data_IF_975411468613
#
_entry.id   IF_975411468613
#
_cell.length_a   1.000
_cell.length_b   1.000
_cell.length_c   1.000
_cell.angle_alpha   90.00
_cell.angle_beta   90.00
_cell.angle_gamma   90.00
#
_symmetry.space_group_name_H-M   'P 1'
#
loop_
_entity.id
_entity.type
_entity.pdbx_description
1 polymer ?
#
# COMPACT_ATOMS: atom_id res chain seq x y z
N UNK A 1 -16.41 -2.48 -63.32
CA UNK A 1 -17.07 -1.83 -61.78
C UNK A 1 -16.97 -2.54 -61.36
N UNK A 2 -15.82 -2.99 -60.59
CA UNK A 2 -15.32 -2.72 -59.00
C UNK A 2 -16.80 -2.61 -57.84
N UNK A 3 -16.72 -3.59 -57.31
CA UNK A 3 -17.55 -3.35 -55.84
C UNK A 3 -16.56 -4.69 -54.84
N UNK A 4 -15.64 -4.79 -54.37
CA UNK A 4 -14.64 -5.31 -52.90
C UNK A 4 -16.04 -5.32 -51.91
N UNK A 5 -16.69 -6.34 -51.55
CA UNK A 5 -16.88 -6.51 -50.01
C UNK A 5 -15.58 -6.39 -49.38
N UNK A 6 -15.65 -5.33 -48.56
CA UNK A 6 -14.49 -5.37 -47.28
C UNK A 6 -14.91 -6.43 -46.02
N UNK A 7 -13.58 -7.85 -46.33
CA UNK A 7 -13.82 -8.59 -45.17
C UNK A 7 -13.21 -7.94 -43.71
N UNK A 8 -14.01 -7.36 -42.71
CA UNK A 8 -13.38 -6.73 -41.48
C UNK A 8 -13.07 -7.46 -41.02
N UNK A 9 -11.67 -8.23 -40.92
CA UNK A 9 -10.93 -8.75 -39.93
C UNK A 9 -11.17 -8.14 -38.45
N UNK A 10 -12.22 -8.71 -37.68
CA UNK A 10 -11.91 -8.53 -36.32
C UNK A 10 -11.05 -8.67 -35.65
N UNK A 11 -9.98 -8.53 -34.88
CA UNK A 11 -8.46 -8.70 -34.38
C UNK A 11 -9.06 -8.52 -33.36
N UNK A 12 -9.27 -9.92 -32.03
CA UNK A 12 -9.57 -9.95 -30.96
C UNK A 12 -7.92 -9.82 -30.42
N UNK A 13 -7.94 -9.01 -29.93
CA UNK A 13 -6.44 -8.33 -29.58
C UNK A 13 -6.92 -9.50 -28.08
N UNK A 14 -6.07 -10.38 -27.86
CA UNK A 14 -5.76 -11.09 -26.70
C UNK A 14 -5.04 -10.04 -25.31
N UNK A 15 -5.66 -9.40 -24.50
CA UNK A 15 -5.94 -8.99 -23.04
C UNK A 15 -5.43 -10.16 -22.39
N UNK A 16 -3.86 -10.20 -22.75
CA UNK A 16 -3.33 -10.39 -21.75
C UNK A 16 -3.00 -10.08 -20.36
N UNK A 17 -4.41 -10.20 -19.68
CA UNK A 17 -4.38 -10.56 -18.57
C UNK A 17 -3.46 -11.27 -17.30
N UNK A 18 -2.38 -10.30 -17.42
CA UNK A 18 -0.88 -10.78 -16.59
C UNK A 18 -1.80 -11.08 -15.46
N UNK A 19 -1.30 -11.98 -15.07
CA UNK A 19 -1.57 -12.13 -12.87
C UNK A 19 -0.35 -11.59 -12.88
N UNK A 20 -0.03 -10.22 -12.93
CA UNK A 20 1.49 -9.42 -12.22
C UNK A 20 0.66 -9.64 -10.40
N UNK A 21 1.36 -10.47 -10.02
CA UNK A 21 1.90 -10.56 -8.45
C UNK A 21 2.58 -9.20 -8.16
N UNK A 22 1.69 -8.31 -7.05
CA UNK A 22 2.46 -7.22 -6.52
C UNK A 22 3.67 -7.12 -5.93
N UNK A 23 4.55 -6.37 -5.85
CA UNK A 23 5.53 -6.57 -5.01
C UNK A 23 5.76 -4.98 -4.29
N UNK A 24 7.03 -5.19 -3.57
CA UNK A 24 7.48 -4.10 -2.32
C UNK A 24 7.32 -2.44 -3.41
N UNK A 25 7.69 -2.09 -4.83
CA UNK A 25 7.54 -0.81 -5.45
C UNK A 25 6.33 -0.86 -6.44
N UNK A 26 5.68 -1.62 -5.97
CA UNK A 26 4.10 -1.41 -6.65
C UNK A 26 3.07 -0.23 -5.78
N UNK A 27 2.08 0.65 -6.92
CA UNK A 27 1.78 1.53 -6.42
C UNK A 27 0.54 1.36 -5.95
N UNK A 28 -0.01 0.24 -5.57
CA UNK A 28 -1.16 -0.75 -4.59
C UNK A 28 -2.12 0.41 -4.75
N UNK A 29 -2.68 1.03 -5.66
CA UNK A 29 -3.95 2.45 -6.62
C UNK A 29 -4.97 0.84 -6.37
N UNK A 30 -4.50 0.17 -7.44
CA UNK A 30 -5.67 -1.23 -7.79
C UNK A 30 -5.33 -2.75 -6.66
N UNK A 31 -5.53 -2.50 -5.72
CA UNK A 31 -5.11 -3.95 -4.64
C UNK A 31 -6.11 -4.46 -4.22
N UNK A 32 -7.32 -4.39 -4.03
CA UNK A 32 -8.39 -5.14 -3.89
C UNK A 32 -8.69 -5.88 -5.04
N UNK A 33 -8.26 -7.26 -5.01
CA UNK A 33 -9.25 -8.47 -5.71
C UNK A 33 -10.61 -8.83 -6.10
N UNK A 34 -11.24 -8.60 -4.65
CA UNK A 34 -12.30 -9.13 -4.48
C UNK A 34 -12.94 -8.47 -3.41
N UNK A 35 -14.67 -8.15 -3.04
CA UNK A 35 -14.97 -7.56 -2.00
C UNK A 35 -16.12 -8.74 -1.88
N UNK A 36 -16.88 -9.05 -0.59
CA UNK A 36 -18.04 -10.23 -0.42
C UNK A 36 -18.60 -9.15 0.93
N UNK A 37 -19.66 -8.82 0.81
CA UNK A 37 -20.18 -7.80 1.75
C UNK A 37 -21.42 -9.16 2.15
N UNK A 38 -21.59 -9.07 3.73
CA UNK A 38 -22.36 -9.47 4.58
C UNK A 38 -23.22 -8.76 5.24
N UNK A 39 -24.50 -9.08 5.97
CA UNK A 39 -25.37 -8.56 6.86
C UNK A 39 -24.65 -7.49 7.86
N UNK A 40 -23.54 -8.11 8.38
CA UNK A 40 -22.61 -7.34 9.44
C UNK A 40 -21.17 -7.06 9.56
N UNK A 41 -20.81 -6.95 8.25
CA UNK A 41 -19.26 -6.96 7.58
C UNK A 41 -19.31 -6.90 6.28
N UNK A 42 -17.92 -6.77 5.91
CA UNK A 42 -17.70 -6.36 4.32
C UNK A 42 -16.28 -7.04 4.29
N UNK A 43 -16.03 -8.25 3.79
CA UNK A 43 -14.56 -8.41 3.54
C UNK A 43 -14.20 -8.30 2.60
N UNK A 44 -12.86 -7.79 2.43
CA UNK A 44 -11.98 -7.18 1.45
C UNK A 44 -10.62 -8.48 1.50
N UNK A 45 -10.70 -8.95 -0.03
CA UNK A 45 -9.80 -9.61 0.02
C UNK A 45 -8.16 -8.86 -1.27
N UNK A 46 -7.46 -8.42 -0.75
CA UNK A 46 -6.13 -7.66 -2.01
C UNK A 46 -5.68 -8.91 -2.74
N UNK A 47 -5.28 -8.32 -3.78
CA UNK A 47 -4.53 -9.08 -4.67
C UNK A 47 -2.95 -9.91 -3.86
N UNK A 48 -2.48 -10.88 -4.55
CA UNK A 48 -0.71 -11.64 -3.75
C UNK A 48 -0.03 -10.25 -3.80
N UNK A 49 0.92 -10.27 -3.20
CA UNK A 49 2.18 -9.69 -2.98
C UNK A 49 3.37 -10.25 -2.89
N UNK A 50 4.36 -10.53 -3.67
CA UNK A 50 5.38 -11.27 -2.90
C UNK A 50 6.36 -10.32 -2.22
N UNK A 51 6.28 -10.89 -1.01
CA UNK A 51 7.01 -9.99 0.59
C UNK A 51 8.28 -9.69 -0.31
N UNK A 52 9.47 -9.37 0.76
CA UNK A 52 10.75 -8.85 0.68
C UNK A 52 11.29 -9.63 1.73
N UNK A 53 12.15 -10.63 1.58
CA UNK A 53 12.73 -11.64 2.44
C UNK A 53 13.90 -11.72 2.50
N UNK A 54 14.36 -11.92 3.98
CA UNK A 54 15.88 -12.15 4.57
C UNK A 54 16.03 -13.17 5.43
N UNK A 55 16.63 -14.26 5.54
CA UNK A 55 16.87 -14.90 6.35
C UNK A 55 17.93 -14.23 7.38
N UNK A 56 17.53 -14.75 8.51
CA UNK A 56 18.31 -14.56 9.47
C UNK A 56 19.26 -15.65 10.43
N UNK A 57 18.50 -16.58 10.10
CA UNK A 57 19.07 -17.66 10.48
C UNK A 57 18.65 -19.18 9.23
N UNK A 58 19.67 -19.94 8.49
CA UNK A 58 19.59 -20.99 7.70
C UNK A 58 19.37 -20.17 6.41
N UNK A 59 18.36 -20.67 5.45
CA UNK A 59 18.42 -20.44 3.86
C UNK A 59 17.01 -19.48 3.86
N UNK A 60 17.31 -18.68 2.91
CA UNK A 60 16.23 -17.79 2.62
C UNK A 60 14.92 -18.94 2.05
N UNK A 61 13.97 -17.72 1.59
CA UNK A 61 12.75 -19.24 1.21
C UNK A 61 12.93 -18.59 -0.45
N UNK A 62 12.73 -19.47 -0.79
CA UNK A 62 12.80 -19.93 -2.57
C UNK A 62 11.35 -19.61 -2.89
N UNK A 63 10.42 -19.12 -2.58
CA UNK A 63 9.20 -18.77 -2.34
C UNK A 63 8.34 -17.75 -1.59
N UNK A 64 8.30 -16.51 -1.40
CA UNK A 64 6.74 -16.18 -0.56
C UNK A 64 5.83 -15.33 -1.20
N UNK A 65 4.73 -15.54 -0.99
CA UNK A 65 3.41 -15.13 -2.00
C UNK A 65 2.70 -14.85 -0.68
N UNK A 66 2.09 -13.60 -0.66
CA UNK A 66 0.98 -13.11 0.97
C UNK A 66 -0.18 -12.47 0.32
N UNK A 67 -1.24 -12.48 0.90
CA UNK A 67 -2.18 -11.66 0.65
C UNK A 67 -2.96 -11.29 1.64
N UNK A 68 -3.58 -10.06 1.90
CA UNK A 68 -4.42 -9.33 3.24
C UNK A 68 -5.73 -10.05 3.26
N UNK A 69 -6.49 -10.23 3.65
CA UNK A 69 -8.15 -10.36 4.05
C UNK A 69 -8.67 -9.50 5.34
N UNK A 70 -9.13 -8.35 4.84
CA UNK A 70 -9.71 -7.43 5.96
C UNK A 70 -11.04 -7.71 5.67
N UNK A 71 -11.39 -7.70 7.38
CA UNK A 71 -12.84 -8.23 7.96
C UNK A 71 -13.22 -6.25 8.53
N UNK A 72 -13.69 -5.92 8.26
CA UNK A 72 -14.61 -4.52 8.72
C UNK A 72 -15.73 -4.53 9.03
N UNK A 73 -16.15 -4.46 10.31
CA UNK A 73 -17.71 -4.37 10.42
C UNK A 73 -18.19 -3.15 10.14
N UNK A 74 -19.37 -2.98 9.71
CA UNK A 74 -20.11 -2.58 9.29
C UNK A 74 -20.61 -1.28 10.83
N UNK A 75 -20.81 -2.29 12.14
CA UNK A 75 -21.13 -1.06 13.12
C UNK A 75 -20.08 -1.47 14.02
N UNK A 76 -20.09 -0.83 14.96
CA UNK A 76 -18.80 -0.92 16.07
C UNK A 76 -19.89 -1.65 16.96
N UNK A 77 -20.90 -2.30 16.61
CA UNK A 77 -21.43 -3.10 18.05
C UNK A 77 -21.34 -4.53 17.23
N UNK A 78 -20.98 -4.39 15.63
CA UNK A 78 -20.88 -6.17 15.38
C UNK A 78 -19.92 -6.83 15.67
N UNK A 79 -19.81 -7.68 16.59
CA UNK A 79 -18.83 -8.57 16.54
C UNK A 79 -18.59 -9.59 15.41
N UNK A 80 -17.38 -9.46 15.14
CA UNK A 80 -16.53 -9.55 13.42
C UNK A 80 -15.50 -10.57 13.86
N UNK A 81 -15.08 -11.50 13.40
CA UNK A 81 -13.24 -12.54 12.66
C UNK A 81 -12.70 -11.64 12.89
N UNK A 82 -11.55 -11.40 13.44
CA UNK A 82 -10.68 -10.91 13.02
C UNK A 82 -9.49 -11.05 11.53
N UNK A 83 -9.35 -9.42 11.22
CA UNK A 83 -8.73 -9.62 9.61
C UNK A 83 -7.54 -10.50 9.60
N UNK A 84 -7.03 -11.44 8.45
CA UNK A 84 -5.82 -12.38 8.43
C UNK A 84 -4.81 -11.95 7.55
N UNK A 85 -3.82 -12.03 7.76
CA UNK A 85 -2.70 -12.23 6.39
C UNK A 85 -3.16 -13.95 5.88
N UNK A 86 -3.05 -13.91 4.61
CA UNK A 86 -2.37 -15.78 4.41
C UNK A 86 -1.24 -15.61 3.54
N UNK A 87 -0.28 -16.55 3.77
CA UNK A 87 0.56 -16.62 3.50
C UNK A 87 1.18 -17.81 3.00
N UNK A 88 2.16 -18.17 1.51
CA UNK A 88 2.46 -19.10 1.49
C UNK A 88 3.88 -18.81 1.14
N UNK A 89 4.23 -19.99 2.00
CA UNK A 89 6.33 -20.49 2.02
C UNK A 89 6.42 -21.41 1.11
N UNK A 90 7.33 -21.32 0.21
CA UNK A 90 8.01 -22.19 0.14
C UNK A 90 9.78 -22.30 0.36
N UNK A 91 10.19 -23.72 0.63
CA UNK A 91 11.60 -23.52 1.53
C UNK A 91 12.12 -25.12 1.20
N UNK A 92 13.56 -25.07 1.29
CA UNK A 92 13.97 -26.45 0.84
C UNK A 92 13.46 -27.86 1.99
N UNK A 93 13.33 -29.13 1.79
CA UNK A 93 12.80 -30.11 2.39
C UNK A 93 13.88 -30.25 3.69
N UNK A 94 14.65 -30.01 3.52
CA UNK A 94 15.78 -30.14 4.43
C UNK A 94 15.44 -29.38 5.54
N UNK A 95 14.71 -28.15 5.68
CA UNK A 95 14.63 -27.26 6.81
C UNK A 95 13.09 -27.98 7.65
N UNK A 96 13.35 -27.43 8.69
CA UNK A 96 11.64 -27.70 9.41
C UNK A 96 10.91 -26.76 9.00
N UNK A 97 9.49 -27.15 8.99
CA UNK A 97 8.17 -25.91 9.02
C UNK A 97 8.52 -25.15 9.50
N UNK A 98 7.62 -23.81 9.01
CA UNK A 98 7.54 -23.19 10.00
C UNK A 98 6.14 -23.08 11.45
N UNK A 99 6.76 -22.49 12.44
CA UNK A 99 6.04 -22.97 13.17
C UNK A 99 5.30 -21.56 14.10
N UNK A 100 6.00 -20.58 13.92
CA UNK A 100 5.12 -18.93 14.49
C UNK A 100 6.09 -17.92 13.93
N UNK A 101 5.64 -16.63 14.03
CA UNK A 101 5.39 -15.49 13.57
C UNK A 101 5.39 -14.69 14.77
N UNK A 102 6.37 -13.86 14.33
CA UNK A 102 6.82 -12.34 16.05
C UNK A 102 6.55 -11.35 14.79
N UNK A 103 5.17 -11.01 15.51
CA UNK A 103 4.69 -9.42 15.16
C UNK A 103 4.75 -8.40 16.14
N UNK A 104 5.59 -7.42 16.25
CA UNK A 104 5.73 -6.45 16.77
C UNK A 104 6.04 -7.33 18.74
N UNK A 105 6.89 -8.15 18.73
CA UNK A 105 7.40 -8.74 19.81
C UNK A 105 6.56 -9.89 20.57
N UNK A 106 5.08 -10.07 19.66
CA UNK A 106 4.26 -11.49 20.18
C UNK A 106 4.64 -12.18 19.30
N UNK A 107 4.61 -13.35 19.74
CA UNK A 107 4.88 -14.96 18.92
C UNK A 107 3.65 -15.29 18.59
N UNK A 108 3.44 -15.82 17.47
CA UNK A 108 1.75 -16.13 17.28
C UNK A 108 2.10 -17.82 16.66
N UNK A 109 1.27 -18.37 16.80
CA UNK A 109 1.47 -19.86 16.56
C UNK A 109 0.61 -19.61 15.16
N UNK A 110 1.43 -20.44 13.98
CA UNK A 110 1.14 -20.49 12.60
C UNK A 110 -0.33 -21.56 12.22
N UNK A 111 -1.30 -20.96 12.10
CA UNK A 111 -2.54 -22.12 11.64
C UNK A 111 -2.44 -22.58 10.06
N UNK A 112 -2.43 -23.74 9.72
CA UNK A 112 -2.37 -23.95 8.16
C UNK A 112 -3.58 -24.51 8.03
N UNK A 113 -3.39 -23.56 6.86
CA UNK A 113 -5.41 -23.22 6.23
C UNK A 113 -5.19 -24.52 4.84
N UNK A 114 -3.97 -24.81 4.59
CA UNK A 114 -4.23 -26.25 3.30
C UNK A 114 -2.90 -27.67 4.07
N UNK A 115 -2.82 -28.56 3.48
CA UNK A 115 -1.91 -29.29 3.49
C UNK A 115 -1.00 -29.20 3.07
N UNK A 116 0.78 -28.95 3.36
CA UNK A 116 1.44 -29.03 2.68
C UNK A 116 2.10 -29.45 1.39
N UNK A 117 2.55 -29.01 0.21
CA UNK A 117 2.62 -29.82 -1.18
C UNK A 117 4.28 -29.96 -1.06
N UNK A 118 4.64 -31.11 -1.51
CA UNK A 118 6.51 -31.29 -2.01
C UNK A 118 6.15 -31.18 -3.34
N UNK A 119 7.45 -30.73 -4.03
CA UNK A 119 7.66 -30.65 -5.40
C UNK A 119 9.47 -30.69 -5.13
N UNK A 120 9.81 -31.80 -6.28
CA UNK A 120 11.00 -32.71 -6.39
C UNK A 120 11.55 -32.22 -7.38
N UNK A 121 12.65 -31.44 -7.62
CA UNK A 121 13.80 -31.49 -9.03
C UNK A 121 14.54 -32.33 -8.39
N UNK A 122 15.89 -31.65 -8.96
CA UNK A 122 17.06 -31.98 -8.26
C UNK A 122 17.58 -31.48 -6.69
N UNK A 123 16.30 -30.67 -6.77
CA UNK A 123 16.31 -30.40 -5.19
C UNK A 123 14.48 -30.04 -4.94
N UNK A 124 14.44 -30.80 -3.61
CA UNK A 124 12.96 -30.99 -3.01
C UNK A 124 12.34 -29.63 -2.25
N UNK A 125 11.78 -29.12 -2.69
CA UNK A 125 10.76 -27.65 -1.35
C UNK A 125 9.75 -28.42 -1.33
N UNK A 126 9.41 -27.61 -0.07
CA UNK A 126 8.14 -27.91 0.72
C UNK A 126 7.12 -26.76 0.60
N UNK A 127 6.14 -26.06 0.01
CA UNK A 127 5.28 -25.23 0.41
C UNK A 127 4.07 -25.49 1.38
N UNK A 128 4.34 -24.41 2.19
CA UNK A 128 3.88 -24.49 3.39
C UNK A 128 2.20 -23.42 3.18
N UNK A 129 0.69 -23.18 4.07
CA UNK A 129 0.18 -22.26 3.81
C UNK A 129 -0.59 -21.97 5.10
N UNK A 130 0.16 -20.84 5.33
CA UNK A 130 -0.75 -20.83 6.98
C UNK A 130 -1.28 -19.08 7.13
N UNK A 131 -2.01 -19.17 8.01
CA UNK A 131 -2.87 -17.51 8.44
C UNK A 131 -2.49 -16.77 9.38
N UNK A 132 -2.37 -15.70 9.60
CA UNK A 132 -2.11 -15.02 10.71
C UNK A 132 -2.88 -14.02 11.19
N UNK A 133 -4.12 -14.45 12.44
CA UNK A 133 -5.19 -13.63 12.89
C UNK A 133 -4.41 -11.91 13.18
N UNK A 134 -5.10 -10.68 12.42
CA UNK A 134 -4.37 -9.53 12.78
C UNK A 134 -5.83 -8.44 13.08
N UNK A 135 -5.99 -7.81 14.25
CA UNK A 135 -6.77 -7.13 14.32
C UNK A 135 -6.83 -5.77 13.77
N UNK A 136 -8.16 -5.25 13.53
CA UNK A 136 -8.27 -3.86 12.64
C UNK A 136 -7.11 -2.52 13.20
N UNK A 137 -6.48 -1.88 12.23
CA UNK A 137 -5.78 -0.96 12.58
C UNK A 137 -4.35 -1.63 13.55
N UNK A 138 -4.26 -2.96 13.09
CA UNK A 138 -2.70 -3.28 13.78
C UNK A 138 -1.55 -2.40 13.06
N UNK A 139 -1.85 -2.29 11.81
CA UNK A 139 -0.23 -2.15 11.31
C UNK A 139 -0.50 -0.72 11.41
N UNK A 140 -0.93 0.24 12.32
CA UNK A 140 -0.57 1.40 12.59
C UNK A 140 0.38 1.71 13.30
N UNK A 141 0.32 0.37 14.44
CA UNK A 141 1.09 0.25 15.08
C UNK A 141 2.79 -0.25 14.81
N UNK A 142 3.25 -0.16 13.57
CA UNK A 142 4.42 -0.36 12.84
C UNK A 142 4.77 1.20 12.36
N UNK A 143 5.96 1.17 12.80
CA UNK A 143 6.69 2.55 12.63
C UNK A 143 7.71 2.38 11.18
N UNK A 144 7.38 3.52 10.70
CA UNK A 144 8.05 3.43 9.26
C UNK A 144 7.39 3.11 8.21
N UNK A 145 8.18 2.58 6.91
CA UNK A 145 7.15 2.08 5.80
C UNK A 145 7.04 0.89 5.26
N UNK A 146 7.79 -0.12 6.35
CA UNK A 146 7.06 -1.73 6.29
C UNK A 146 6.85 -1.78 7.72
N UNK A 147 6.20 -2.84 7.06
CA UNK A 147 5.39 -3.82 8.13
C UNK A 147 6.26 -4.94 8.34
N UNK A 148 7.08 -5.24 9.12
CA UNK A 148 8.22 -6.64 8.79
C UNK A 148 7.66 -7.30 10.28
N UNK A 149 7.70 -9.05 9.93
CA UNK A 149 7.61 -9.83 11.00
C UNK A 149 8.54 -10.87 10.39
N UNK A 150 8.69 -11.81 11.56
CA UNK A 150 9.92 -12.66 11.76
C UNK A 150 8.97 -14.12 11.32
N UNK A 151 9.42 -15.41 10.82
CA UNK A 151 8.85 -16.40 10.58
C UNK A 151 10.22 -17.23 11.49
N UNK A 152 9.96 -18.69 12.28
CA UNK A 152 10.38 -19.13 12.43
C UNK A 152 9.87 -20.79 12.59
N UNK A 153 11.16 -21.37 12.22
CA UNK A 153 10.82 -22.98 12.80
C UNK A 153 11.36 -23.69 13.84
N UNK A 154 11.59 -22.56 14.94
CA UNK A 154 12.52 -22.71 16.27
C UNK A 154 13.54 -22.14 16.42
N UNK A 155 14.91 -22.61 16.61
CA UNK A 155 15.90 -22.01 16.77
C UNK A 155 16.91 -21.85 15.59
N UNK A 156 16.46 -23.27 14.55
CA UNK A 156 17.38 -23.20 13.83
C UNK A 156 16.94 -22.18 12.05
N UNK A 157 16.17 -21.84 12.08
CA UNK A 157 15.66 -21.15 10.39
C UNK A 157 14.57 -20.21 11.36
N UNK A 158 15.07 -19.11 10.55
CA UNK A 158 14.22 -18.18 10.60
C UNK A 158 14.33 -16.86 9.68
N UNK A 159 13.25 -16.07 8.89
CA UNK A 159 13.24 -15.32 7.94
C UNK A 159 12.29 -14.02 8.32
N UNK A 160 13.22 -12.96 8.08
CA UNK A 160 12.46 -11.90 7.93
C UNK A 160 11.38 -11.62 6.63
N UNK A 161 10.13 -11.17 6.92
CA UNK A 161 9.27 -10.95 6.20
C UNK A 161 9.14 -9.20 6.52
N UNK A 162 9.05 -8.59 4.86
CA UNK A 162 8.46 -6.94 5.01
C UNK A 162 7.83 -6.61 3.61
N UNK A 163 6.67 -6.49 4.21
CA UNK A 163 5.69 -6.10 3.40
C UNK A 163 5.69 -4.29 2.94
N UNK A 164 5.14 -3.70 2.14
CA UNK A 164 5.26 -2.07 2.34
C UNK A 164 3.95 -1.93 3.21
N UNK A 165 3.75 -0.85 4.40
CA UNK A 165 2.80 -0.34 5.06
C UNK A 165 1.31 -0.10 3.83
N UNK A 166 1.39 0.38 2.92
CA UNK A 166 0.49 1.55 2.22
C UNK A 166 0.07 0.07 1.66
N UNK A 167 0.76 -1.29 1.54
CA UNK A 167 -0.16 -2.24 0.84
C UNK A 167 -1.17 -2.63 2.14
N UNK A 168 -1.38 -3.05 2.99
CA UNK A 168 -2.39 -3.09 3.93
C UNK A 168 -3.02 -1.62 4.51
N UNK A 169 -2.66 -0.41 4.58
CA UNK A 169 -3.22 0.59 4.57
C UNK A 169 -4.31 0.77 3.54
N UNK A 170 -4.03 0.75 2.56
CA UNK A 170 -5.13 1.30 1.01
C UNK A 170 -5.85 0.20 1.45
N UNK A 171 -6.24 -1.15 1.35
CA UNK A 171 -7.17 -2.01 1.44
C UNK A 171 -7.80 -2.21 2.68
N UNK A 172 -7.40 -1.05 3.54
CA UNK A 172 -7.72 -0.80 4.87
C UNK A 172 -9.15 0.64 4.47
N UNK A 173 -8.07 1.61 3.90
CA UNK A 173 -9.18 2.72 2.93
C UNK A 173 -10.14 2.62 2.35
N UNK A 174 -10.04 1.41 0.94
CA UNK A 174 -10.78 0.72 -0.08
C UNK A 174 -12.57 0.46 1.27
N UNK A 175 -12.29 -0.57 2.10
CA UNK A 175 -12.86 -0.69 2.76
C UNK A 175 -13.91 0.35 3.99
N UNK A 176 -13.06 1.34 4.22
CA UNK A 176 -13.72 2.39 5.01
C UNK A 176 -14.67 3.42 4.02
N UNK A 177 -14.14 3.38 2.86
CA UNK A 177 -14.52 4.02 1.64
C UNK A 177 -16.39 3.29 1.08
N UNK A 178 -16.07 2.13 1.06
CA UNK A 178 -17.14 1.30 0.91
C UNK A 178 -18.06 1.02 1.83
N UNK A 179 -17.77 1.22 3.27
CA UNK A 179 -18.82 1.64 4.55
C UNK A 179 -19.53 2.78 4.50
N UNK A 180 -19.08 4.01 4.06
CA UNK A 180 -19.42 5.29 3.84
C UNK A 180 -18.63 5.95 5.22
N UNK A 181 -17.74 5.82 5.70
CA UNK A 181 -16.84 5.75 7.33
C UNK A 181 -16.00 6.92 6.28
N UNK A 182 -15.71 7.25 5.06
CA UNK A 182 -14.92 8.29 4.70
C UNK A 182 -15.53 9.64 4.79
N UNK A 183 -15.60 10.60 6.34
CA UNK A 183 -15.70 11.37 6.35
C UNK A 183 -14.84 12.86 5.73
N UNK A 184 -15.51 12.97 4.63
CA UNK A 184 -14.58 13.65 3.13
C UNK A 184 -15.31 13.83 1.87
N UNK A 185 -16.33 14.45 2.52
CA UNK A 185 -17.06 15.17 1.14
C UNK A 185 -18.63 14.42 0.39
N UNK A 186 -19.04 14.92 0.13
CA UNK A 186 -20.36 14.71 -0.31
C UNK A 186 -20.01 15.01 -2.01
N UNK A 187 -20.86 12.79 -2.30
CA UNK A 187 -20.91 12.94 -3.60
C UNK A 187 -22.47 13.42 -4.19
N UNK A 188 -21.91 14.91 -4.66
CA UNK A 188 -23.00 15.56 -5.72
C UNK A 188 -22.71 14.99 -7.23
N UNK A 189 -23.52 13.73 -7.60
CA UNK A 189 -23.53 13.55 -8.95
C UNK A 189 -23.22 14.70 -9.99
N UNK A 190 -21.58 14.97 -10.99
CA UNK A 190 -22.01 15.35 -11.98
C UNK A 190 -20.50 15.02 -12.76
N UNK A 191 -20.97 14.78 -13.97
CA UNK A 191 -20.02 13.73 -15.44
C UNK A 191 -18.93 15.15 -15.31
N UNK A 192 -17.75 15.50 -15.17
CA UNK A 192 -16.62 15.91 -15.98
C UNK A 192 -15.25 15.87 -15.56
N UNK A 193 -14.58 14.93 -16.46
CA UNK A 193 -12.82 15.33 -15.98
C UNK A 193 -11.86 14.93 -15.08
N UNK A 194 -10.83 14.35 -15.17
CA UNK A 194 -9.97 14.17 -14.37
C UNK A 194 -8.82 15.14 -13.17
N UNK A 195 -9.39 15.12 -12.48
CA UNK A 195 -8.02 15.78 -11.39
C UNK A 195 -7.26 15.08 -10.61
N UNK A 196 -5.82 14.91 -10.91
CA UNK A 196 -4.97 14.25 -10.00
C UNK A 196 -5.10 14.31 -8.71
N UNK A 197 -5.18 13.14 -8.39
CA UNK A 197 -4.25 12.89 -6.88
C UNK A 197 -3.37 14.21 -6.19
N UNK A 198 -3.46 15.33 -5.27
CA UNK A 198 -2.22 16.05 -4.45
C UNK A 198 -1.57 15.39 -4.01
N UNK A 199 -0.28 15.46 -4.17
CA UNK A 199 0.73 14.54 -3.89
C UNK A 199 1.08 14.78 -2.13
N UNK A 200 1.79 13.95 -1.63
CA UNK A 200 2.06 14.44 -0.07
C UNK A 200 2.93 15.78 0.27
N UNK A 201 3.70 16.20 -0.59
CA UNK A 201 4.49 17.27 -0.87
C UNK A 201 3.11 18.95 -1.40
N UNK A 202 2.55 18.38 -1.85
CA UNK A 202 1.28 19.77 -1.93
C UNK A 202 0.55 19.28 -0.77
N UNK A 203 0.01 18.84 -0.13
CA UNK A 203 -1.02 18.57 1.10
C UNK A 203 -0.22 19.39 2.05
N UNK A 204 1.52 18.76 2.24
CA UNK A 204 2.40 19.38 3.57
C UNK A 204 2.69 21.38 3.33
N UNK A 205 2.64 21.36 2.16
CA UNK A 205 2.97 22.82 1.41
C UNK A 205 1.58 24.11 1.91
N UNK A 206 0.81 23.36 1.92
CA UNK A 206 -0.52 23.62 2.06
C UNK A 206 -1.05 23.90 3.68
N UNK A 207 -0.91 22.79 4.29
CA UNK A 207 -1.03 22.66 6.19
C UNK A 207 0.24 23.51 6.86
N UNK A 208 1.35 23.73 6.32
CA UNK A 208 2.21 24.59 6.99
C UNK A 208 2.01 25.95 6.66
N UNK A 209 1.28 26.47 5.19
CA UNK A 209 0.60 27.87 4.61
C UNK A 209 -0.35 28.25 5.97
N UNK A 210 -1.24 27.09 6.11
CA UNK A 210 -2.51 27.66 7.18
C UNK A 210 -1.84 27.70 8.43
N UNK A 211 -0.98 27.10 8.77
CA UNK A 211 -0.05 27.44 10.08
C UNK A 211 0.72 28.51 9.92
N UNK A 212 0.68 29.35 9.09
CA UNK A 212 1.67 30.19 9.11
C UNK A 212 1.44 31.71 9.82
N UNK A 213 1.80 32.63 9.48
CA UNK A 213 1.45 34.03 10.34
C UNK A 213 0.82 34.98 8.97
N UNK A 214 0.29 36.00 8.70
CA UNK A 214 0.03 36.69 7.30
C UNK A 214 1.20 36.95 6.83
N UNK A 215 2.01 37.06 7.73
CA UNK A 215 3.68 37.84 7.11
C UNK A 215 4.35 36.74 6.40
N UNK A 216 4.18 35.31 6.74
CA UNK A 216 5.08 34.70 6.55
C UNK A 216 4.38 33.63 5.40
N UNK A 217 3.16 33.50 5.12
CA UNK A 217 2.50 33.69 4.15
C UNK A 217 2.61 34.40 2.64
N UNK A 218 2.95 35.64 3.22
CA UNK A 218 2.96 36.59 1.57
C UNK A 218 5.05 36.24 1.65
N UNK A 219 5.79 36.03 2.44
CA UNK A 219 7.13 35.84 2.09
C UNK A 219 7.14 34.67 1.49
N UNK A 220 6.61 33.82 1.69
CA UNK A 220 6.33 32.15 1.09
C UNK A 220 5.90 32.17 -0.59
N UNK A 221 4.95 33.27 -0.40
CA UNK A 221 4.27 33.22 -2.03
C UNK A 221 5.72 33.65 -2.77
N UNK A 222 6.58 34.90 -2.24
CA UNK A 222 7.66 35.14 -3.21
C UNK A 222 8.53 34.36 -3.29
N UNK A 223 8.66 33.87 -2.33
CA UNK A 223 9.69 32.86 -2.31
C UNK A 223 9.54 31.15 -3.59
N UNK A 224 8.13 30.84 -3.19
CA UNK A 224 7.72 30.01 -3.99
C UNK A 224 7.69 30.50 -5.80
N UNK A 225 7.24 31.89 -5.86
CA UNK A 225 7.50 32.09 -6.92
C UNK A 225 8.92 32.33 -7.86
N UNK A 226 9.84 32.95 -6.75
CA UNK A 226 11.10 32.87 -6.96
C UNK A 226 11.81 31.75 -7.32
N UNK A 227 11.60 30.65 -6.78
CA UNK A 227 12.13 29.32 -6.90
C UNK A 227 11.36 28.13 -7.93
N UNK A 228 10.48 28.52 -9.11
CA UNK A 228 9.42 27.85 -9.79
C UNK A 228 9.49 27.17 -10.76
N UNK A 229 11.12 27.33 -11.19
CA UNK A 229 11.98 26.84 -12.27
C UNK A 229 12.84 26.05 -11.91
N UNK A 230 13.40 25.52 -10.97
CA UNK A 230 14.47 24.54 -10.81
C UNK A 230 15.22 24.29 -8.85
N UNK A 231 16.47 24.12 -9.13
CA UNK A 231 16.87 23.57 -7.60
C UNK A 231 16.69 24.55 -6.54
N UNK A 232 16.14 24.64 -5.64
CA UNK A 232 15.31 25.30 -4.50
C UNK A 232 16.90 25.71 -3.34
N UNK A 233 17.40 26.67 -3.47
CA UNK A 233 18.53 26.80 -2.63
C UNK A 233 17.13 26.93 -0.92
N UNK A 234 18.22 26.07 -0.17
CA UNK A 234 17.44 25.68 1.08
C UNK A 234 17.73 27.30 1.68
N UNK A 235 16.28 28.28 1.57
CA UNK A 235 16.70 29.09 2.67
C UNK A 235 16.45 28.78 3.99
N UNK A 236 17.44 29.30 5.33
CA UNK A 236 16.63 29.46 6.62
C UNK A 236 15.42 30.42 6.70
N UNK A 237 14.29 29.67 6.99
CA UNK A 237 13.63 31.36 7.15
C UNK A 237 13.40 30.89 8.92
N UNK A 238 13.15 32.61 9.02
CA UNK A 238 13.29 33.13 10.75
C UNK A 238 12.17 31.92 11.79
N UNK A 239 11.47 30.92 11.34
CA UNK A 239 10.57 30.01 11.91
C UNK A 239 10.25 29.01 11.75
N UNK A 240 9.69 28.19 12.32
CA UNK A 240 9.48 26.46 12.20
C UNK A 240 8.30 26.13 10.90
N UNK A 241 7.61 27.27 10.99
CA UNK A 241 6.42 27.02 9.29
C UNK A 241 6.83 27.12 8.22
N UNK A 242 8.01 28.79 8.04
CA UNK A 242 8.19 29.12 6.83
C UNK A 242 9.24 27.65 6.41
N UNK A 243 10.02 27.64 7.60
CA UNK A 243 11.25 26.14 7.12
C UNK A 243 10.60 24.84 6.87
N UNK A 244 9.62 24.56 7.36
CA UNK A 244 8.59 23.33 6.56
C UNK A 244 7.91 23.86 5.52
N UNK A 245 7.66 24.81 5.09
CA UNK A 245 6.92 24.99 3.51
C UNK A 245 7.89 25.31 2.41
N UNK A 246 9.14 25.61 2.89
CA UNK A 246 10.18 25.42 1.58
C UNK A 246 10.76 24.23 1.94
N UNK A 247 10.74 23.23 2.79
CA UNK A 247 11.54 22.04 2.93
C UNK A 247 10.56 21.47 2.19
N UNK A 248 9.05 21.32 1.84
CA UNK A 248 7.97 20.10 1.91
C UNK A 248 8.03 21.37 -0.10
N UNK A 249 8.14 22.39 -0.44
CA UNK A 249 8.23 23.26 -1.71
C UNK A 249 9.41 22.36 -2.53
N UNK A 250 10.28 22.82 -1.62
CA UNK A 250 11.62 21.80 -2.57
C UNK A 250 11.45 20.37 -2.98
N UNK A 251 10.73 19.34 -1.87
CA UNK A 251 10.46 18.20 -1.77
C UNK A 251 9.41 17.85 -3.35
N UNK A 252 8.73 18.43 -3.39
CA UNK A 252 7.57 18.89 -4.66
C UNK A 252 7.94 18.64 -6.07
N UNK A 253 7.71 17.87 -7.00
CA UNK A 253 8.12 18.23 -8.56
C UNK A 253 7.78 19.03 -9.55
N UNK A 254 8.07 19.39 -10.41
CA UNK A 254 8.44 20.39 -11.46
C UNK A 254 6.60 20.41 -11.41
N UNK A 255 6.17 19.71 -11.46
CA UNK A 255 4.34 19.57 -12.11
C UNK A 255 3.82 20.05 -10.55
N UNK A 256 4.03 19.56 -9.80
CA UNK A 256 3.39 19.97 -8.20
C UNK A 256 3.80 21.60 -7.93
N UNK A 257 4.72 21.57 -8.21
CA UNK A 257 5.38 23.40 -8.01
C UNK A 257 4.46 23.82 -8.78
N UNK A 258 4.29 23.83 -9.99
CA UNK A 258 3.05 24.52 -10.81
C UNK A 258 2.07 24.54 -10.03
N UNK A 259 1.11 23.46 -10.08
CA UNK A 259 0.10 23.22 -9.05
C UNK A 259 -0.31 24.35 -8.09
N UNK A 260 1.05 23.88 -7.17
CA UNK A 260 1.14 24.75 -5.42
C UNK A 260 1.10 26.46 -6.21
N UNK A 261 1.99 26.92 -7.32
CA UNK A 261 1.88 28.20 -7.28
C UNK A 261 0.46 28.74 -8.32
N UNK A 262 -0.55 27.65 -8.42
CA UNK A 262 -1.55 27.98 -8.91
C UNK A 262 -2.56 28.40 -8.05
N UNK A 263 -1.99 27.62 -6.88
CA UNK A 263 -3.00 27.73 -5.73
C UNK A 263 -2.84 28.88 -4.41
N UNK A 264 -1.28 29.15 -4.73
CA UNK A 264 -1.00 30.51 -4.29
C UNK A 264 -1.70 31.68 -4.47
N UNK A 265 -1.25 31.91 -6.07
CA UNK A 265 -1.83 33.34 -6.35
C UNK A 265 -3.88 33.06 -6.26
N UNK A 266 -4.60 31.65 -5.93
CA UNK A 266 -5.95 32.08 -5.36
C UNK A 266 -5.68 31.91 -3.42
N UNK A 267 -4.82 32.41 -3.08
CA UNK A 267 -4.87 32.84 -1.35
C UNK A 267 -5.04 34.25 -1.82
#
# INVERSE_FOLDING_TARGET
MKLLRSLSLISISLLVIGCTTLDSNSDFEDIVKSTKERSSYVELQAKSIQPDTQALIGTNLVKAELFYLAVMPKSHSASVRDSKIRMSVSYFKSYDSFKSANLLGNDIELVDYRPTAESCTEHCTVTQWFEIPVQQGFFNKFEGSMVTFLLSSGPKHSVNISVPKAYFSQVEKEGEFILGKDTGGERGINVSTPSKSETRSTEMVKYWYDKASELEQKEFINYAFINRDGIVEKVSGETPAMNMMVYWYGEATLQERKMLLKWLISQ
#
